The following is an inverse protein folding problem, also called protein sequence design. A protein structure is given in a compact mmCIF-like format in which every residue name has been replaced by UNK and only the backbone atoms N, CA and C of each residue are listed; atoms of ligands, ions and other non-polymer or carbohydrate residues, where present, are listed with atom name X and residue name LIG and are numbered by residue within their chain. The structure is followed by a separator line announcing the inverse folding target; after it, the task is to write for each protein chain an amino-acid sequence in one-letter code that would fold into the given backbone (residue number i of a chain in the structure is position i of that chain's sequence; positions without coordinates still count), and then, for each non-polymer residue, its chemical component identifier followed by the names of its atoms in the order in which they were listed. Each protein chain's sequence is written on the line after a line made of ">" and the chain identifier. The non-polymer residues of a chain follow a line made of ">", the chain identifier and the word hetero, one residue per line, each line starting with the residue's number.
data_IF_165966718260
#
_entry.id   IF_165966718260
#
_cell.length_a   1.000
_cell.length_b   1.000
_cell.length_c   1.000
_cell.angle_alpha   90.00
_cell.angle_beta   90.00
_cell.angle_gamma   90.00
#
_symmetry.space_group_name_H-M   'P 1'
#
loop_
_entity.id
_entity.type
_entity.pdbx_description
1 polymer ?
#
# COMPACT_ATOMS: atom_id res chain seq x y z
N UNK A 1 9.89 10.65 -16.17
CA UNK A 1 9.88 10.40 -15.22
C UNK A 1 8.69 9.82 -14.35
N UNK A 2 7.57 10.90 -14.51
CA UNK A 2 6.44 10.81 -14.14
C UNK A 2 5.60 9.98 -14.57
N UNK A 3 5.54 10.04 -16.12
CA UNK A 3 4.75 8.78 -16.61
C UNK A 3 4.97 7.59 -16.69
N UNK A 4 6.59 7.56 -16.21
CA UNK A 4 7.21 6.30 -16.01
C UNK A 4 6.06 5.46 -14.94
N UNK A 5 6.70 6.36 -13.76
CA UNK A 5 5.72 5.75 -12.18
C UNK A 5 4.50 5.25 -12.25
N UNK A 6 3.45 6.21 -13.10
CA UNK A 6 2.49 5.78 -12.98
C UNK A 6 1.94 4.47 -13.63
N UNK A 7 2.75 4.01 -15.24
CA UNK A 7 3.04 2.97 -15.32
C UNK A 7 3.53 2.04 -14.68
N UNK A 8 4.46 1.94 -13.86
CA UNK A 8 5.05 1.25 -13.09
C UNK A 8 4.15 0.63 -11.81
N UNK A 9 3.73 1.82 -11.16
CA UNK A 9 2.59 1.96 -10.14
C UNK A 9 1.95 1.17 -10.08
N UNK A 10 0.70 1.39 -11.56
CA UNK A 10 -0.62 1.07 -12.06
C UNK A 10 -0.34 -1.04 -12.26
N UNK A 11 1.21 -1.00 -12.97
CA UNK A 11 1.54 -2.68 -13.19
C UNK A 11 1.51 -3.34 -12.00
N UNK A 12 1.96 -2.36 -10.75
CA UNK A 12 1.96 -3.53 -9.30
C UNK A 12 0.85 -3.17 -8.77
N UNK A 13 0.09 -2.36 -8.71
CA UNK A 13 -1.70 -2.41 -8.33
C UNK A 13 -2.03 -3.24 -9.00
N UNK A 14 -2.06 -3.35 -10.17
CA UNK A 14 -3.03 -4.63 -10.97
C UNK A 14 -2.70 -6.12 -10.45
N UNK A 15 -0.98 -6.46 -10.42
CA UNK A 15 -0.66 -7.35 -10.40
C UNK A 15 -1.29 -7.68 -8.79
N UNK A 16 -0.96 -6.69 -7.80
CA UNK A 16 -1.34 -7.02 -6.74
C UNK A 16 -2.62 -7.27 -6.63
N UNK A 17 -3.91 -7.10 -7.25
CA UNK A 17 -5.43 -6.99 -6.91
C UNK A 17 -5.49 -8.65 -7.26
N UNK A 18 -4.46 -8.74 -8.87
CA UNK A 18 -4.50 -10.54 -9.50
C UNK A 18 -4.15 -11.23 -8.36
N UNK A 19 -3.20 -11.05 -7.58
CA UNK A 19 -2.64 -12.37 -6.63
C UNK A 19 -3.62 -12.27 -5.46
N UNK A 20 -4.11 -11.38 -4.99
CA UNK A 20 -4.82 -11.67 -3.70
C UNK A 20 -6.35 -12.08 -4.25
N UNK A 21 -6.86 -11.67 -5.37
CA UNK A 21 -8.25 -12.55 -6.14
C UNK A 21 -7.82 -13.70 -6.38
N UNK A 22 -7.15 -13.90 -7.00
CA UNK A 22 -6.45 -15.20 -7.74
C UNK A 22 -6.60 -16.66 -6.20
N UNK A 23 -5.50 -15.83 -5.43
CA UNK A 23 -5.25 -16.80 -4.07
C UNK A 23 -6.56 -17.38 -3.15
N UNK A 24 -7.46 -16.46 -3.41
CA UNK A 24 -8.51 -15.83 -2.95
C UNK A 24 -9.84 -17.33 -3.11
N UNK A 25 -9.56 -17.35 -4.48
CA UNK A 25 -10.05 -18.47 -4.94
C UNK A 25 -9.52 -19.97 -4.99
N UNK A 26 -8.47 -19.75 -4.67
CA UNK A 26 -7.49 -21.18 -4.25
C UNK A 26 -7.83 -21.61 -2.52
N UNK A 27 -7.60 -20.67 -1.93
CA UNK A 27 -7.66 -20.72 -0.58
C UNK A 27 -8.15 -19.81 0.39
N UNK A 28 -8.72 -19.95 1.88
CA UNK A 28 -8.88 -19.38 2.35
C UNK A 28 -8.00 -18.59 3.21
N UNK A 29 -7.42 -17.51 3.70
CA UNK A 29 -6.32 -17.08 4.47
C UNK A 29 -6.72 -17.34 5.86
N UNK A 30 -7.82 -17.39 6.61
CA UNK A 30 -8.81 -17.59 7.30
C UNK A 30 -8.15 -19.18 8.12
N UNK A 31 -8.41 -20.19 7.02
CA UNK A 31 -8.58 -21.31 7.52
C UNK A 31 -7.46 -21.67 7.21
N UNK A 32 -6.50 -21.21 6.21
CA UNK A 32 -4.91 -21.52 6.60
C UNK A 32 -3.97 -21.23 7.59
N UNK A 33 -4.42 -20.18 8.67
CA UNK A 33 -3.90 -19.09 9.33
C UNK A 33 -3.33 -20.63 10.76
N UNK A 34 -3.43 -21.25 11.31
CA UNK A 34 -2.63 -21.98 11.92
C UNK A 34 -1.63 -22.94 11.29
N UNK A 35 -1.75 -22.92 9.81
CA UNK A 35 -0.51 -23.82 9.41
C UNK A 35 0.39 -22.44 9.23
N UNK A 36 0.23 -21.62 8.99
CA UNK A 36 0.98 -20.47 7.96
C UNK A 36 1.36 -19.58 9.41
N UNK A 37 1.00 -19.72 10.18
CA UNK A 37 1.48 -18.97 11.74
C UNK A 37 2.37 -19.62 12.52
N UNK A 38 2.19 -21.07 12.75
CA UNK A 38 2.95 -22.03 13.00
C UNK A 38 4.36 -21.88 12.14
N UNK A 39 4.79 -21.18 10.93
CA UNK A 39 5.95 -21.14 10.43
C UNK A 39 6.50 -19.74 10.74
N UNK A 40 7.67 -20.19 11.37
CA UNK A 40 8.81 -18.93 12.48
C UNK A 40 9.06 -17.96 10.61
N UNK A 41 9.19 -17.98 9.70
CA UNK A 41 9.70 -17.66 8.41
C UNK A 41 8.60 -16.21 8.45
N UNK A 42 7.36 -17.33 8.52
CA UNK A 42 6.05 -16.15 7.84
C UNK A 42 5.70 -15.16 8.97
N UNK A 43 5.79 -15.77 10.13
CA UNK A 43 5.90 -14.70 11.27
C UNK A 43 6.86 -13.64 10.94
N UNK A 44 7.87 -13.72 10.92
CA UNK A 44 9.09 -12.90 10.55
C UNK A 44 9.00 -11.94 9.71
N UNK A 45 8.42 -12.40 8.10
CA UNK A 45 7.86 -11.80 6.83
C UNK A 45 6.61 -10.69 7.42
N UNK A 46 5.76 -11.37 8.56
CA UNK A 46 4.51 -10.76 8.36
C UNK A 46 4.84 -9.25 9.68
N UNK A 47 6.10 -9.67 10.59
CA UNK A 47 6.69 -8.22 11.35
C UNK A 47 7.44 -7.35 10.21
N UNK A 48 7.81 -7.81 9.28
CA UNK A 48 9.01 -7.07 8.51
C UNK A 48 7.91 -6.28 7.92
N UNK A 49 6.74 -6.84 7.23
CA UNK A 49 5.74 -5.88 6.74
C UNK A 49 4.94 -5.29 7.26
N UNK A 50 4.34 -5.16 9.07
CA UNK A 50 4.08 -4.46 9.29
C UNK A 50 5.01 -3.27 9.70
N UNK A 51 6.08 -3.30 10.11
CA UNK A 51 6.92 -2.66 10.27
C UNK A 51 7.13 -1.54 8.95
N UNK A 52 7.25 -1.96 7.60
CA UNK A 52 7.30 -1.28 6.78
C UNK A 52 5.75 -0.70 6.53
N UNK A 53 4.75 -0.82 7.30
CA UNK A 53 3.31 -0.29 6.72
C UNK A 53 3.20 0.40 7.75
N UNK A 54 3.77 0.40 9.06
CA UNK A 54 3.88 1.68 9.71
C UNK A 54 4.91 2.96 9.67
N UNK A 55 6.22 2.17 8.84
CA UNK A 55 6.92 3.63 8.48
C UNK A 55 6.20 4.62 7.37
N UNK A 56 5.49 3.40 6.31
CA UNK A 56 4.54 4.50 5.14
C UNK A 56 3.64 5.21 6.03
N UNK A 57 3.02 4.81 7.04
CA UNK A 57 1.57 5.16 7.90
C UNK A 57 2.36 6.50 7.91
N UNK A 58 3.22 6.75 8.81
CA UNK A 58 3.80 7.90 9.40
C UNK A 58 3.95 8.94 7.91
N UNK A 59 4.61 8.43 7.12
CA UNK A 59 4.48 9.37 6.27
C UNK A 59 3.38 9.70 5.58
N UNK A 60 1.91 9.30 5.30
CA UNK A 60 0.64 9.50 5.37
C UNK A 60 0.17 10.40 5.92
N UNK A 61 0.84 9.85 7.44
CA UNK A 61 0.01 11.22 8.20
C UNK A 61 0.50 12.47 8.32
N UNK A 62 1.78 12.67 7.79
CA UNK A 62 2.62 13.70 7.69
C UNK A 62 1.67 14.22 5.96
N UNK A 63 1.45 13.92 5.37
CA UNK A 63 0.86 14.02 3.86
C UNK A 63 -0.38 14.62 4.19
N UNK A 64 -1.43 13.63 5.06
CA UNK A 64 -2.46 14.09 5.06
C UNK A 64 -3.18 15.06 5.80
N UNK A 65 -3.65 16.25 5.65
CA UNK A 65 -4.12 17.10 6.73
C UNK A 65 -5.51 16.42 7.59
N UNK A 66 -6.77 15.58 6.89
CA UNK A 66 -8.02 15.20 7.20
C UNK A 66 -7.74 13.90 8.60
N UNK A 67 -7.82 13.97 9.63
CA UNK A 67 -7.87 13.24 10.29
C UNK A 67 -8.92 11.60 9.81
N UNK A 68 -10.01 11.87 9.12
CA UNK A 68 -10.60 10.81 9.13
C UNK A 68 -9.98 10.31 7.51
N UNK A 69 -8.88 10.70 6.65
CA UNK A 69 -8.41 10.40 5.67
C UNK A 69 -7.03 9.60 6.18
N UNK A 70 -6.47 10.25 7.08
CA UNK A 70 -5.39 9.54 7.93
C UNK A 70 -6.25 7.93 8.36
N UNK A 71 -7.19 7.81 9.21
CA UNK A 71 -7.65 6.56 9.75
C UNK A 71 -8.16 5.58 8.64
N UNK A 72 -8.68 6.13 7.09
CA UNK A 72 -9.05 5.51 6.30
C UNK A 72 -7.68 4.75 5.39
N UNK A 73 -6.78 5.30 5.49
CA UNK A 73 -5.76 4.97 4.85
C UNK A 73 -4.97 4.11 6.23
N UNK A 74 -5.07 4.73 7.23
CA UNK A 74 -4.82 3.16 8.27
C UNK A 74 -5.40 1.97 8.03
N UNK A 75 -6.49 1.96 7.94
CA UNK A 75 -7.11 0.77 7.85
C UNK A 75 -6.76 0.10 6.65
N UNK A 76 -6.97 0.90 5.36
CA UNK A 76 -6.37 0.13 3.75
C UNK A 76 -5.22 -0.17 3.53
N UNK A 77 -4.24 0.47 4.70
CA UNK A 77 -2.69 -0.39 4.48
C UNK A 77 -2.62 -1.59 5.38
N UNK A 78 -3.13 -1.71 6.80
CA UNK A 78 -3.65 -2.51 7.17
C UNK A 78 -3.98 -3.99 6.64
N UNK A 79 -4.90 -4.03 5.64
CA UNK A 79 -6.05 -4.78 4.97
C UNK A 79 -5.60 -5.10 4.14
N UNK A 80 -4.73 -4.14 3.05
CA UNK A 80 -4.71 -4.43 1.62
C UNK A 80 -3.49 -4.35 1.27
N UNK A 81 -2.10 -3.28 2.49
CA UNK A 81 -1.35 -3.60 2.13
C UNK A 81 -0.43 -2.88 0.95
N UNK A 82 0.40 -3.30 0.28
CA UNK A 82 0.98 -3.25 -1.02
C UNK A 82 -0.03 -2.66 -2.09
N UNK A 83 -1.18 -3.03 -2.03
CA UNK A 83 -2.36 -2.48 -3.07
C UNK A 83 -3.08 -1.18 -2.33
N UNK A 84 -3.19 -1.00 -1.16
CA UNK A 84 -3.26 0.50 -0.83
C UNK A 84 -1.97 1.91 -0.74
N UNK A 85 -0.74 0.98 -0.53
CA UNK A 85 0.76 1.25 -0.77
C UNK A 85 0.68 2.10 -2.19
N UNK A 86 0.52 1.59 -3.05
CA UNK A 86 0.43 1.59 -4.67
C UNK A 86 -0.83 2.83 -4.92
N UNK A 87 -1.74 2.00 -4.87
CA UNK A 87 -2.75 2.85 -4.84
C UNK A 87 -2.60 4.82 -4.45
N UNK A 88 -2.27 4.76 -2.91
CA UNK A 88 -1.72 6.19 -2.78
C UNK A 88 -0.95 6.83 -3.65
N UNK A 89 0.12 6.51 -3.85
CA UNK A 89 1.16 6.96 -5.04
C UNK A 89 0.49 7.36 -6.06
N UNK A 90 -0.40 5.93 -6.58
CA UNK A 90 -1.09 6.53 -8.13
C UNK A 90 -1.83 7.84 -7.70
N UNK A 91 -2.78 8.20 -6.82
CA UNK A 91 -3.97 9.31 -6.23
C UNK A 91 -2.37 10.48 -6.66
N UNK A 92 -1.13 10.15 -6.19
CA UNK A 92 -0.67 11.25 -5.91
C UNK A 92 -0.10 11.93 -7.11
N UNK A 93 -0.04 10.94 -7.90
CA UNK A 93 0.60 11.03 -9.26
C UNK A 93 -0.16 11.40 -10.05
N UNK A 94 -1.30 11.63 -10.17
CA UNK A 94 -2.45 11.34 -10.86
C UNK A 94 -2.82 12.86 -10.70
N UNK A 95 -2.90 13.22 -9.71
CA UNK A 95 -3.68 14.78 -8.47
C UNK A 95 -1.84 15.80 -9.10
N UNK A 96 -0.73 15.11 -9.30
CA UNK A 96 0.06 16.33 -9.85
C UNK A 96 -0.39 17.66 -10.46
N UNK A 97 -0.18 18.82 -10.87
CA UNK A 97 -0.72 19.77 -11.50
C UNK A 97 0.37 19.70 -12.45
N UNK A 98 0.09 20.38 -13.30
CA UNK A 98 1.25 20.85 -14.45
C UNK A 98 2.75 21.20 -14.15
N UNK A 99 3.57 21.29 -14.25
CA UNK A 99 5.13 21.64 -13.31
C UNK A 99 5.10 21.21 -12.32
N UNK A 100 4.86 20.28 -11.53
CA UNK A 100 5.30 19.58 -10.10
C UNK A 100 5.83 18.49 -10.70
N UNK A 101 6.74 18.22 -9.62
CA UNK A 101 7.79 16.88 -9.90
C UNK A 101 7.53 16.18 -8.65
N UNK A 102 8.22 15.24 -8.80
CA UNK A 102 8.00 13.90 -7.84
C UNK A 102 8.90 14.51 -6.21
N UNK A 103 9.20 15.55 -5.91
CA UNK A 103 9.55 15.79 -5.04
C UNK A 103 8.02 16.92 -4.24
N UNK A 104 7.29 16.95 -5.16
CA UNK A 104 6.01 17.17 -4.86
C UNK A 104 5.04 16.07 -4.18
N UNK A 105 5.53 14.83 -4.96
CA UNK A 105 4.60 14.11 -4.72
C UNK A 105 4.79 13.13 -3.15
N UNK A 106 6.07 13.49 -2.94
CA UNK A 106 7.05 12.86 -1.75
C UNK A 106 6.26 13.99 -0.44
N UNK A 107 6.73 15.28 -0.43
CA UNK A 107 6.17 16.22 0.22
C UNK A 107 5.08 17.52 0.69
N UNK A 108 4.34 17.37 -0.65
CA UNK A 108 3.02 17.88 -0.37
C UNK A 108 2.06 17.69 0.45
N UNK A 109 1.76 18.19 0.89
CA UNK A 109 0.35 18.01 2.13
C UNK A 109 -0.88 18.17 1.32
N UNK A 110 -1.20 17.14 0.94
CA UNK A 110 -3.15 17.05 0.87
C UNK A 110 -4.26 17.28 1.80
#
# INVERSE_FOLDING_TARGET
>A
MINFLKVLFSIVFVFMCYEVIDTSFHSNLFTEWDFLGGIPWMRATLWDFYANVLAIFCWVCYKEKSFALRILWLILLITLGSIATSLYILIGLFTLKPGETIKDLLIKQS
#
